data_IF_367220726274
#
_entry.id   IF_367220726274
#
_cell.length_a   1.000
_cell.length_b   1.000
_cell.length_c   1.000
_cell.angle_alpha   90.00
_cell.angle_beta   90.00
_cell.angle_gamma   90.00
#
_symmetry.space_group_name_H-M   'P 1'
#
loop_
_entity.id
_entity.type
_entity.pdbx_description
1 polymer ?
#
# COMPACT_ATOMS: atom_id res chain seq x y z
N UNK A 1 20.04 9.24 -9.19
CA UNK A 1 19.59 8.19 -11.01
C UNK A 1 18.04 7.74 -10.52
N UNK A 2 17.28 8.19 -11.70
CA UNK A 2 15.61 8.33 -11.46
C UNK A 2 15.77 7.02 -12.01
N UNK A 3 14.86 5.57 -10.97
CA UNK A 3 14.95 4.77 -11.44
C UNK A 3 13.25 4.07 -10.64
N UNK A 4 12.27 3.23 -10.84
CA UNK A 4 11.72 2.45 -10.66
C UNK A 4 11.80 1.28 -10.09
N UNK A 5 13.27 0.94 -10.14
CA UNK A 5 13.78 -0.15 -9.14
C UNK A 5 14.46 -0.07 -8.26
N UNK A 6 14.94 1.38 -7.76
CA UNK A 6 15.79 2.01 -6.57
C UNK A 6 15.10 2.18 -5.51
N UNK A 7 14.81 1.65 -4.48
CA UNK A 7 14.30 1.72 -2.82
C UNK A 7 15.63 2.09 -2.20
N UNK A 8 15.53 3.86 -2.01
CA UNK A 8 16.48 4.73 -1.83
C UNK A 8 16.65 4.72 0.16
N UNK A 9 17.34 4.61 0.67
CA UNK A 9 17.01 5.01 2.11
C UNK A 9 18.19 5.79 3.03
N UNK A 10 17.66 6.97 3.64
CA UNK A 10 18.27 7.72 4.04
C UNK A 10 19.58 7.45 4.91
N UNK A 11 19.36 6.20 5.95
CA UNK A 11 20.06 6.42 6.84
C UNK A 11 20.55 4.61 6.76
N UNK A 12 21.98 4.19 7.43
CA UNK A 12 22.33 2.51 7.99
C UNK A 12 21.02 2.63 9.08
N UNK A 13 21.79 1.12 8.90
CA UNK A 13 21.05 0.55 10.39
C UNK A 13 22.43 0.21 11.72
N UNK A 14 21.85 -0.22 12.68
CA UNK A 14 22.74 -0.64 13.86
C UNK A 14 22.14 -1.63 13.89
N UNK A 15 23.29 -2.81 13.79
CA UNK A 15 22.89 -4.22 14.52
C UNK A 15 24.35 -4.43 15.45
N UNK A 16 23.39 -5.54 16.08
CA UNK A 16 24.64 -6.25 17.21
C UNK A 16 25.36 -7.77 16.37
N UNK A 17 26.69 -6.86 16.30
CA UNK A 17 27.63 -8.13 15.92
C UNK A 17 28.67 -8.39 17.15
N UNK A 18 28.74 -9.72 17.99
CA UNK A 18 29.70 -10.09 18.74
C UNK A 18 29.79 -9.22 20.18
N UNK A 19 28.48 -8.33 20.14
CA UNK A 19 27.97 -7.57 21.65
C UNK A 19 27.91 -5.92 21.46
N UNK A 20 28.53 -5.90 19.98
CA UNK A 20 29.09 -4.28 19.77
C UNK A 20 27.88 -3.71 18.99
N UNK A 21 27.87 -2.99 18.72
CA UNK A 21 26.15 -2.35 17.77
C UNK A 21 27.35 -1.53 16.80
N UNK A 22 27.25 -2.21 15.40
CA UNK A 22 28.11 -2.05 13.92
C UNK A 22 27.05 -1.39 13.25
N UNK A 23 27.09 -0.14 12.38
CA UNK A 23 26.59 0.43 11.77
C UNK A 23 26.64 -0.45 10.17
N UNK A 24 25.42 -0.47 9.50
CA UNK A 24 25.73 -1.86 8.27
C UNK A 24 24.72 -0.64 7.07
N UNK A 25 24.61 -1.38 6.09
CA UNK A 25 23.35 -0.88 4.85
C UNK A 25 22.32 -1.72 5.17
N UNK A 26 21.41 -0.51 5.53
CA UNK A 26 19.78 -0.85 5.27
C UNK A 26 19.09 -1.92 4.50
N UNK A 27 19.75 -2.28 3.39
CA UNK A 27 19.30 -2.83 2.27
C UNK A 27 19.06 -4.34 2.54
N UNK A 28 19.72 -5.36 3.36
CA UNK A 28 19.19 -6.62 3.83
C UNK A 28 18.33 -6.54 4.55
N UNK A 29 18.41 -5.80 5.96
CA UNK A 29 16.93 -5.61 6.92
C UNK A 29 15.48 -5.08 6.18
N UNK A 30 15.37 -4.05 5.14
CA UNK A 30 14.57 -3.87 4.20
C UNK A 30 14.14 -4.79 2.89
N UNK A 31 14.91 -5.38 2.44
CA UNK A 31 14.56 -6.73 1.90
C UNK A 31 14.24 -7.92 2.28
N UNK A 32 14.89 -8.15 3.62
CA UNK A 32 14.39 -9.15 4.97
C UNK A 32 12.74 -8.77 5.27
N UNK A 33 13.07 -7.51 5.53
CA UNK A 33 10.85 -7.12 5.68
C UNK A 33 10.21 -7.06 4.70
N UNK A 34 10.69 -6.62 3.30
CA UNK A 34 9.73 -7.18 1.94
C UNK A 34 9.43 -8.48 1.91
N UNK A 35 10.45 -9.14 1.78
CA UNK A 35 10.00 -10.84 1.51
C UNK A 35 9.42 -11.39 2.70
N UNK A 36 8.84 -10.53 3.80
CA UNK A 36 8.77 -11.12 5.21
C UNK A 36 7.14 -10.79 5.12
N UNK A 37 6.59 -9.73 4.69
CA UNK A 37 5.60 -9.16 4.13
C UNK A 37 4.71 -9.80 3.03
N UNK A 38 5.57 -10.16 2.13
CA UNK A 38 5.19 -10.88 0.82
C UNK A 38 4.11 -11.94 1.56
N UNK A 39 5.54 -13.17 2.41
CA UNK A 39 5.02 -14.27 2.81
C UNK A 39 3.55 -14.34 3.61
N UNK A 40 3.29 -13.62 4.29
CA UNK A 40 2.57 -13.39 5.65
C UNK A 40 1.29 -12.99 4.80
N UNK A 41 1.12 -11.83 4.18
CA UNK A 41 -0.02 -11.43 3.25
C UNK A 41 -0.26 -12.48 2.25
N UNK A 42 0.57 -13.25 1.21
CA UNK A 42 0.50 -13.92 0.21
C UNK A 42 0.51 -13.73 -1.21
N UNK A 43 1.39 -12.30 -1.26
CA UNK A 43 1.89 -11.91 -2.49
C UNK A 43 2.66 -10.51 -2.71
N UNK A 44 3.37 -10.09 -3.51
CA UNK A 44 4.00 -8.91 -3.29
C UNK A 44 3.57 -7.42 -3.87
N UNK A 45 2.35 -7.53 -3.56
CA UNK A 45 1.11 -6.33 -3.56
C UNK A 45 1.11 -5.44 -2.39
N UNK A 46 1.75 -5.84 -1.41
CA UNK A 46 1.61 -5.17 -0.42
C UNK A 46 2.63 -3.96 -0.03
N UNK A 47 2.85 -3.17 0.44
CA UNK A 47 3.48 -1.61 0.85
C UNK A 47 4.36 -2.41 2.42
N UNK A 48 5.65 -2.28 1.65
CA UNK A 48 6.36 -2.44 3.02
C UNK A 48 6.98 -1.26 4.02
N UNK A 49 6.02 -0.19 3.79
CA UNK A 49 6.31 0.67 4.93
C UNK A 49 5.64 0.34 6.06
N UNK A 50 5.52 1.28 6.96
CA UNK A 50 4.83 1.34 8.28
C UNK A 50 5.16 0.49 9.51
N UNK A 51 6.16 -0.63 8.84
CA UNK A 51 6.75 -2.12 9.63
C UNK A 51 7.77 -2.36 9.90
N UNK A 52 8.07 -2.82 11.08
CA UNK A 52 9.11 -2.40 11.90
C UNK A 52 10.14 -3.44 11.54
N UNK A 53 11.60 -2.94 11.46
CA UNK A 53 12.50 -4.08 11.22
C UNK A 53 12.97 -4.49 12.39
N UNK A 54 13.20 -6.05 12.12
CA UNK A 54 13.85 -7.28 13.02
C UNK A 54 14.66 -6.68 13.19
N UNK A 55 15.89 -7.10 14.16
CA UNK A 55 17.36 -7.50 14.52
C UNK A 55 17.81 -5.99 14.08
N UNK A 56 17.84 -5.00 14.43
CA UNK A 56 18.31 -3.92 14.24
C UNK A 56 18.03 -3.30 15.65
N UNK A 57 19.47 -2.54 15.82
CA UNK A 57 19.13 -1.76 17.77
C UNK A 57 18.60 -0.58 17.01
N UNK A 58 19.19 0.25 16.13
CA UNK A 58 18.45 2.05 15.91
C UNK A 58 18.72 2.03 14.71
N UNK A 59 18.09 3.62 14.08
CA UNK A 59 19.11 3.89 12.78
C UNK A 59 20.41 4.49 12.75
N UNK A 60 21.32 4.85 11.83
CA UNK A 60 22.82 5.03 12.30
C UNK A 60 22.64 6.76 12.40
N UNK A 61 21.70 7.59 11.78
CA UNK A 61 21.35 8.71 12.64
C UNK A 61 19.82 9.01 12.88
N UNK A 62 19.46 9.95 13.47
CA UNK A 62 17.71 10.27 13.84
C UNK A 62 17.44 10.92 12.79
N UNK A 63 16.39 10.23 11.83
CA UNK A 63 15.35 11.52 11.42
C UNK A 63 13.93 11.66 12.11
N UNK A 64 13.61 13.30 12.17
CA UNK A 64 12.21 13.48 12.56
C UNK A 64 11.64 13.54 11.87
N UNK A 65 10.13 12.93 12.91
CA UNK A 65 8.90 12.31 12.06
C UNK A 65 8.29 12.74 13.16
N UNK A 66 6.85 13.51 12.54
CA UNK A 66 5.78 13.79 13.15
C UNK A 66 4.68 13.39 12.21
N UNK A 67 3.70 12.86 13.24
CA UNK A 67 2.35 12.03 12.28
C UNK A 67 1.83 13.27 11.71
N UNK A 68 1.49 14.31 12.53
CA UNK A 68 0.71 16.05 11.95
C UNK A 68 1.59 16.91 11.22
N UNK A 69 3.02 16.61 10.77
CA UNK A 69 3.72 17.47 10.74
C UNK A 69 4.10 17.07 9.28
N UNK A 70 3.44 17.59 8.07
CA UNK A 70 3.56 17.01 6.71
C UNK A 70 5.38 17.57 6.15
N UNK A 71 5.76 18.88 7.24
CA UNK A 71 6.58 19.37 6.98
C UNK A 71 7.94 18.75 7.30
N UNK A 72 8.04 17.53 8.48
CA UNK A 72 8.53 16.51 9.07
C UNK A 72 10.05 16.67 7.67
N UNK A 73 11.54 15.96 9.00
CA UNK A 73 12.29 15.73 7.92
C UNK A 73 12.18 14.59 6.73
N UNK A 74 11.06 13.11 7.38
CA UNK A 74 10.97 11.72 7.06
C UNK A 74 9.96 12.32 5.97
N UNK A 75 8.86 12.90 5.93
CA UNK A 75 8.23 13.73 4.28
C UNK A 75 9.16 14.27 3.49
N UNK A 76 9.71 15.25 3.49
CA UNK A 76 10.74 16.19 2.77
C UNK A 76 11.49 15.21 2.21
N UNK A 77 12.12 13.77 3.06
CA UNK A 77 13.31 13.00 2.42
C UNK A 77 12.14 12.24 1.08
N UNK A 78 10.79 11.58 2.08
CA UNK A 78 10.08 10.79 1.25
C UNK A 78 9.48 11.35 -0.23
N UNK A 79 9.07 12.61 -0.31
CA UNK A 79 8.47 13.30 -1.43
C UNK A 79 10.02 13.48 -2.50
N UNK A 80 11.41 13.18 -2.14
CA UNK A 80 12.48 13.21 -2.86
C UNK A 80 12.97 11.78 -3.54
N UNK A 81 11.83 10.61 -2.90
CA UNK A 81 12.20 9.15 -3.14
C UNK A 81 13.61 8.33 -2.27
N UNK A 82 13.55 9.17 -1.07
CA UNK A 82 14.65 8.95 -0.26
C UNK A 82 13.61 8.40 0.91
N UNK A 83 13.75 7.06 1.46
CA UNK A 83 12.89 6.26 2.40
C UNK A 83 13.39 6.78 3.99
N UNK A 84 13.07 6.49 4.79
CA UNK A 84 13.66 6.44 6.21
C UNK A 84 13.27 5.87 7.07
N UNK A 85 14.30 5.56 8.19
CA UNK A 85 13.56 4.71 9.20
C UNK A 85 13.52 5.47 10.61
N UNK A 86 12.15 5.50 10.95
CA UNK A 86 11.62 6.40 11.80
C UNK A 86 11.43 6.26 13.23
N UNK A 87 11.58 6.99 14.40
CA UNK A 87 11.04 6.58 15.82
C UNK A 87 9.33 7.43 15.58
N UNK A 88 8.62 6.53 15.60
CA UNK A 88 7.59 6.60 15.72
C UNK A 88 7.51 6.84 17.57
N UNK A 89 7.17 8.47 17.88
CA UNK A 89 7.10 8.98 19.04
C UNK A 89 6.25 8.08 19.99
N UNK A 90 6.65 7.78 21.06
CA UNK A 90 5.90 7.07 22.14
C UNK A 90 4.21 7.65 22.57
N UNK A 91 4.09 7.23 22.29
CA UNK A 91 2.42 7.94 22.53
C UNK A 91 2.43 8.45 24.48
N UNK A 92 2.47 9.88 24.75
CA UNK A 92 2.45 10.93 25.87
C UNK A 92 1.38 9.74 27.20
N UNK A 93 1.07 9.17 27.17
CA UNK A 93 -0.33 8.34 27.24
C UNK A 93 0.14 6.95 27.90
N UNK A 94 1.05 6.19 27.43
CA UNK A 94 2.01 4.80 27.86
C UNK A 94 2.98 5.68 29.09
N UNK A 95 3.01 5.44 30.18
CA UNK A 95 3.78 4.91 31.21
C UNK A 95 5.19 3.82 31.10
N UNK A 96 4.81 3.42 29.49
CA UNK A 96 5.98 2.65 29.39
C UNK A 96 6.96 3.46 28.56
N UNK A 97 8.14 3.95 29.17
CA UNK A 97 8.99 4.63 28.42
C UNK A 97 9.49 3.46 28.27
N UNK A 98 10.27 3.07 26.99
CA UNK A 98 10.68 2.40 26.33
C UNK A 98 10.25 0.95 25.57
N UNK A 99 9.07 1.60 24.30
CA UNK A 99 9.05 0.66 23.02
C UNK A 99 10.26 0.51 22.29
N UNK A 100 10.26 0.04 21.34
CA UNK A 100 11.89 -0.80 21.07
C UNK A 100 12.44 0.48 19.97
N UNK A 101 13.25 1.29 20.51
CA UNK A 101 14.46 2.01 19.40
C UNK A 101 13.99 2.59 18.29
N UNK A 102 12.86 3.07 17.75
CA UNK A 102 12.74 3.57 16.84
C UNK A 102 12.98 3.02 15.41
N UNK A 103 12.64 1.95 15.09
CA UNK A 103 13.16 0.99 13.87
C UNK A 103 12.09 0.55 12.67
N UNK A 104 11.09 1.83 12.63
CA UNK A 104 9.78 1.51 11.48
C UNK A 104 10.48 2.13 10.27
N UNK A 105 9.96 1.20 9.29
CA UNK A 105 10.91 1.26 7.85
C UNK A 105 9.33 2.39 7.25
N UNK A 106 9.73 3.87 7.14
CA UNK A 106 8.61 5.00 6.73
C UNK A 106 9.45 4.83 5.26
N UNK A 107 8.79 3.71 4.23
CA UNK A 107 8.93 4.02 3.38
C UNK A 107 8.40 3.48 2.45
N UNK A 108 7.56 4.00 1.54
CA UNK A 108 6.64 3.95 0.31
C UNK A 108 6.70 4.25 -1.20
N UNK A 109 7.96 5.12 -1.56
CA UNK A 109 8.22 5.63 -2.72
C UNK A 109 9.65 5.00 -3.05
N UNK A 110 9.61 5.15 -4.04
CA UNK A 110 10.98 4.39 -5.01
C UNK A 110 11.79 5.94 -5.48
N UNK A 111 12.96 6.02 -6.66
CA UNK A 111 13.47 6.89 -6.64
C UNK A 111 12.87 7.73 -7.54
N UNK A 112 11.67 7.27 -8.33
CA UNK A 112 11.15 7.77 -9.63
C UNK A 112 10.70 9.04 -9.96
N UNK A 113 10.90 9.85 -10.92
CA UNK A 113 10.58 10.94 -10.87
C UNK A 113 8.51 11.04 -11.51
N UNK A 114 7.97 10.66 -11.99
CA UNK A 114 6.97 10.06 -12.53
C UNK A 114 5.75 9.56 -11.67
N UNK A 115 5.29 10.76 -11.09
CA UNK A 115 3.98 10.58 -9.58
C UNK A 115 3.27 9.33 -9.93
N UNK A 116 3.18 8.64 -10.94
CA UNK A 116 2.02 7.40 -11.04
C UNK A 116 2.92 6.24 -10.70
N UNK A 117 4.13 6.18 -11.31
CA UNK A 117 4.77 5.05 -10.83
C UNK A 117 6.17 4.98 -9.28
N UNK A 118 5.77 6.16 -8.87
CA UNK A 118 6.88 6.44 -7.54
C UNK A 118 6.36 5.30 -6.37
N UNK A 119 5.25 5.12 -6.45
CA UNK A 119 4.89 3.57 -4.88
C UNK A 119 5.37 2.56 -5.24
N UNK A 120 5.95 1.84 -4.48
CA UNK A 120 6.99 0.68 -4.29
C UNK A 120 5.71 -0.37 -4.91
N UNK A 121 4.51 -0.35 -3.75
CA UNK A 121 3.75 -1.51 -3.90
C UNK A 121 3.38 -1.84 -5.70
N UNK A 122 2.61 0.03 -5.83
CA UNK A 122 2.38 0.00 -7.61
C UNK A 122 3.34 -0.72 -8.50
N UNK A 123 4.50 -0.25 -8.96
CA UNK A 123 5.19 -0.75 -8.78
C UNK A 123 5.25 -2.56 -9.06
N UNK A 124 5.31 -2.87 -7.87
CA UNK A 124 5.98 -4.51 -7.45
C UNK A 124 4.41 -5.32 -8.38
N UNK A 125 3.53 -4.86 -7.71
CA UNK A 125 2.35 -5.73 -8.32
C UNK A 125 2.20 -5.38 -10.22
N UNK A 126 2.48 -3.85 -10.38
CA UNK A 126 2.52 -4.14 -12.18
C UNK A 126 3.69 -5.19 -12.61
N UNK A 127 4.53 -5.55 -11.73
CA UNK A 127 5.79 -6.46 -12.52
C UNK A 127 5.44 -8.11 -12.26
N UNK A 128 4.95 -7.97 -10.93
CA UNK A 128 4.20 -9.63 -10.51
C UNK A 128 3.32 -9.71 -11.23
N UNK A 129 2.40 -9.20 -11.45
CA UNK A 129 1.23 -9.41 -12.29
C UNK A 129 1.76 -9.39 -13.89
N UNK A 130 2.71 -8.54 -14.42
CA UNK A 130 3.34 -8.93 -15.68
C UNK A 130 4.01 -10.27 -15.90
N UNK A 131 4.81 -10.92 -14.94
CA UNK A 131 5.35 -11.91 -14.90
C UNK A 131 4.46 -13.29 -14.94
N UNK A 132 3.02 -13.36 -13.75
CA UNK A 132 2.28 -14.22 -14.01
C UNK A 132 1.45 -14.71 -15.64
N UNK A 133 1.51 -13.39 -15.86
CA UNK A 133 0.57 -13.82 -17.14
C UNK A 133 1.30 -14.76 -18.15
N UNK A 134 2.75 -14.58 -18.57
CA UNK A 134 3.06 -15.42 -19.42
C UNK A 134 3.05 -17.01 -19.23
N UNK A 135 3.41 -17.09 -17.78
CA UNK A 135 3.36 -18.37 -17.39
C UNK A 135 2.27 -19.27 -17.24
N UNK A 136 1.10 -18.34 -16.95
CA UNK A 136 -0.53 -18.76 -17.08
C UNK A 136 -0.88 -19.56 -18.26
N UNK A 137 -0.15 -18.27 -19.19
CA UNK A 137 -0.80 -18.36 -21.04
C UNK A 137 0.18 -20.00 -21.23
N UNK A 138 1.08 -20.38 -20.92
CA UNK A 138 2.21 -21.00 -21.46
C UNK A 138 1.41 -22.36 -22.09
N UNK A 139 0.22 -22.75 -21.18
CA UNK A 139 -0.45 -23.85 -21.61
C UNK A 139 -1.37 -23.91 -22.65
N UNK A 140 -1.28 -22.51 -23.42
CA UNK A 140 -2.29 -22.68 -24.57
C UNK A 140 -1.22 -22.62 -26.22
N UNK A 141 -0.05 -22.38 -25.73
CA UNK A 141 0.65 -22.41 -26.65
C UNK A 141 0.71 -24.41 -27.61
N UNK A 142 0.60 -23.75 -28.79
CA UNK A 142 0.80 -25.01 -29.45
C UNK A 142 -0.73 -25.36 -29.58
N UNK A 143 -1.55 -24.95 -28.83
CA UNK A 143 -3.38 -25.18 -29.46
C UNK A 143 -3.90 -24.47 -30.57
N UNK A 144 -5.07 -25.14 -31.39
CA UNK A 144 -5.70 -24.92 -32.19
C UNK A 144 -6.22 -23.34 -32.26
N UNK A 145 -5.87 -22.58 -32.56
CA UNK A 145 -6.82 -21.04 -32.86
C UNK A 145 -8.21 -21.27 -33.13
N UNK A 146 -9.09 -20.92 -32.07
CA UNK A 146 -10.36 -20.85 -32.43
C UNK A 146 -10.75 -20.16 -31.43
N UNK A 147 -12.49 -19.73 -31.84
CA UNK A 147 -13.03 -18.75 -30.90
C UNK A 147 -13.25 -19.27 -29.32
N UNK A 148 -13.31 -20.55 -29.21
CA UNK A 148 -13.45 -21.13 -27.93
C UNK A 148 -12.31 -21.00 -27.12
N UNK A 149 -10.83 -20.95 -27.66
CA UNK A 149 -9.21 -21.03 -27.37
C UNK A 149 -9.28 -19.50 -26.66
N UNK A 150 -9.81 -18.49 -27.94
CA UNK A 150 -9.75 -16.91 -27.56
C UNK A 150 -10.60 -16.72 -26.04
N UNK A 151 -11.83 -17.18 -26.14
CA UNK A 151 -12.58 -17.18 -24.97
C UNK A 151 -11.87 -17.16 -23.88
N UNK A 152 -11.89 -18.43 -23.60
CA UNK A 152 -11.07 -19.13 -22.90
C UNK A 152 -9.83 -18.40 -21.98
N UNK A 153 -9.00 -18.01 -23.11
CA UNK A 153 -8.06 -17.13 -22.40
C UNK A 153 -8.25 -15.79 -21.86
N UNK A 154 -9.21 -15.30 -22.45
CA UNK A 154 -10.02 -14.23 -21.87
C UNK A 154 -10.85 -13.79 -20.50
N UNK A 155 -11.42 -15.10 -20.54
CA UNK A 155 -11.70 -15.04 -19.05
C UNK A 155 -11.32 -15.51 -18.27
N UNK A 156 -9.90 -16.26 -18.18
CA UNK A 156 -8.79 -16.78 -17.74
C UNK A 156 -8.10 -15.50 -17.18
N UNK A 157 -7.86 -15.09 -18.05
CA UNK A 157 -7.59 -13.09 -17.70
C UNK A 157 -8.16 -12.51 -16.67
N UNK A 158 -9.58 -12.12 -16.67
CA UNK A 158 -10.41 -11.44 -16.06
C UNK A 158 -10.51 -12.52 -14.80
N UNK A 159 -10.86 -13.34 -14.72
CA UNK A 159 -10.60 -14.19 -13.70
C UNK A 159 -9.57 -14.19 -12.69
N UNK A 160 -8.16 -13.98 -13.37
CA UNK A 160 -7.05 -13.61 -12.53
C UNK A 160 -6.90 -12.20 -11.85
N UNK A 161 -7.79 -11.56 -12.37
CA UNK A 161 -7.89 -10.14 -12.32
C UNK A 161 -8.74 -9.92 -10.79
N UNK A 162 -10.29 -10.64 -10.94
CA UNK A 162 -10.90 -10.50 -9.96
C UNK A 162 -10.34 -10.88 -8.77
N UNK A 163 -9.61 -12.27 -8.94
CA UNK A 163 -8.68 -12.70 -7.83
C UNK A 163 -8.44 -12.02 -7.29
N UNK A 164 -7.19 -11.11 -7.92
CA UNK A 164 -6.80 -10.21 -6.99
C UNK A 164 -7.50 -8.72 -6.49
N UNK A 165 -8.36 -8.70 -7.46
CA UNK A 165 -9.68 -7.89 -6.74
C UNK A 165 -9.97 -7.93 -5.43
N UNK A 166 -10.49 -9.49 -5.17
CA UNK A 166 -11.09 -10.32 -3.73
C UNK A 166 -9.82 -10.10 -2.63
N UNK A 167 -8.83 -9.73 -2.73
CA UNK A 167 -7.70 -9.66 -1.96
C UNK A 167 -8.59 -9.21 -0.74
N UNK A 168 -7.91 -9.12 0.76
CA UNK A 168 -8.27 -8.25 1.54
C UNK A 168 -8.31 -6.82 1.72
N UNK A 169 -6.71 -6.62 1.14
CA UNK A 169 -6.73 -5.14 0.60
C UNK A 169 -6.54 -5.48 -0.65
N UNK A 170 -7.38 -5.08 -1.99
CA UNK A 170 -7.39 -5.34 -3.44
C UNK A 170 -6.12 -5.22 -3.65
N UNK A 171 -5.19 -5.57 -4.55
CA UNK A 171 -3.75 -5.35 -5.03
C UNK A 171 -4.40 -4.54 -6.57
N UNK A 172 -5.53 -4.52 -6.94
CA UNK A 172 -5.77 -3.41 -8.07
C UNK A 172 -6.94 -3.73 -7.87
N UNK A 173 -7.67 -2.17 -8.43
CA UNK A 173 -8.87 -1.78 -8.28
C UNK A 173 -10.35 -2.26 -9.35
N UNK A 174 -9.45 -2.35 -10.60
CA UNK A 174 -10.40 -3.06 -11.37
C UNK A 174 -9.56 -3.18 -12.74
N UNK A 175 -10.26 -4.28 -14.05
CA UNK A 175 -9.37 -4.03 -15.07
C UNK A 175 -10.61 -5.12 -15.67
N UNK A 176 -9.98 -5.03 -16.88
CA UNK A 176 -10.53 -6.10 -17.89
C UNK A 176 -9.70 -6.30 -19.05
N UNK A 177 -9.88 -8.07 -19.56
CA UNK A 177 -9.33 -8.17 -21.11
C UNK A 177 -9.93 -8.02 -21.98
N UNK A 178 -9.60 -7.44 -22.87
CA UNK A 178 -10.01 -7.39 -24.42
C UNK A 178 -9.08 -7.72 -25.43
N UNK A 179 -9.95 -8.94 -26.49
CA UNK A 179 -9.77 -9.30 -27.54
C UNK A 179 -10.39 -8.09 -28.81
N UNK A 180 -9.35 -7.69 -29.51
CA UNK A 180 -9.38 -6.55 -30.62
C UNK A 180 -9.03 -7.41 -31.86
N UNK A 181 -10.05 -6.79 -32.68
CA UNK A 181 -10.38 -7.22 -34.25
C UNK A 181 -9.26 -6.26 -35.32
N UNK A 182 -8.63 -5.02 -34.56
CA UNK A 182 -7.88 -4.34 -35.36
C UNK A 182 -6.71 -4.72 -34.76
N UNK A 183 -6.17 -5.17 -33.73
CA UNK A 183 -4.78 -6.10 -33.29
C UNK A 183 -4.35 -7.13 -33.87
N UNK A 184 -5.36 -7.74 -34.38
CA UNK A 184 -5.66 -9.33 -34.54
C UNK A 184 -5.78 -9.28 -36.40
N UNK A 185 -5.32 -8.73 -36.80
CA UNK A 185 -5.23 -9.09 -38.70
C UNK A 185 -5.26 -10.11 -39.20
N UNK A 186 -5.80 -10.12 -40.39
CA UNK A 186 -5.64 -11.48 -41.17
C UNK A 186 -4.50 -12.15 -40.89
N UNK A 187 -3.39 -11.06 -41.67
CA UNK A 187 -1.98 -12.26 -41.92
C UNK A 187 -1.42 -12.34 -40.39
N UNK A 188 -1.70 -11.67 -39.62
CA UNK A 188 -1.06 -12.42 -37.84
C UNK A 188 -1.92 -13.41 -37.43
N UNK A 189 -3.62 -13.55 -37.44
CA UNK A 189 -3.81 -14.83 -37.36
C UNK A 189 -3.37 -16.10 -37.96
N UNK A 190 -3.16 -15.91 -39.28
CA UNK A 190 -3.05 -16.78 -40.38
C UNK A 190 -1.46 -17.69 -39.75
N UNK A 191 -0.49 -16.81 -39.44
CA UNK A 191 0.83 -17.85 -39.21
C UNK A 191 0.28 -18.09 -36.96
N UNK A 192 -0.54 -17.40 -36.89
CA UNK A 192 -0.76 -17.98 -35.49
C UNK A 192 -0.44 -17.16 -34.71
N UNK A 193 -0.76 -16.02 -35.13
CA UNK A 193 -0.57 -14.32 -33.86
C UNK A 193 -1.92 -14.26 -33.42
N UNK A 194 -1.57 -13.98 -31.75
CA UNK A 194 -2.63 -13.63 -31.01
C UNK A 194 -2.23 -12.68 -30.08
N UNK A 195 -3.19 -11.45 -30.42
CA UNK A 195 -2.96 -10.65 -29.07
C UNK A 195 -4.09 -10.23 -28.40
N UNK A 196 -3.88 -9.92 -27.03
CA UNK A 196 -5.15 -9.79 -26.32
C UNK A 196 -4.39 -8.57 -24.84
N UNK A 197 -5.22 -7.30 -25.44
CA UNK A 197 -5.36 -6.54 -23.99
C UNK A 197 -5.64 -6.58 -22.81
N UNK A 198 -4.84 -6.83 -21.98
CA UNK A 198 -5.13 -6.48 -20.64
C UNK A 198 -5.20 -5.02 -20.25
N UNK A 199 -5.99 -4.39 -19.66
CA UNK A 199 -6.43 -3.14 -19.09
C UNK A 199 -6.25 -3.50 -17.23
N UNK A 200 -5.81 -2.53 -16.35
CA UNK A 200 -6.21 -2.84 -15.11
C UNK A 200 -5.41 -1.54 -14.48
N UNK A 201 -5.95 -1.50 -13.30
CA UNK A 201 -5.36 -0.08 -12.71
C UNK A 201 -5.13 -0.88 -10.93
N UNK A 202 -3.35 -0.80 -10.72
CA UNK A 202 -2.75 -1.02 -9.24
C UNK A 202 -3.77 -0.58 -8.18
N UNK A 203 -3.72 -0.78 -7.13
CA UNK A 203 -4.23 0.26 -5.62
C UNK A 203 -3.50 0.75 -5.01
N UNK A 204 -3.59 1.89 -5.19
CA UNK A 204 -2.47 2.83 -4.46
C UNK A 204 -2.53 2.90 -3.17
N UNK A 205 -1.34 2.88 -2.39
CA UNK A 205 -1.29 3.52 -0.61
C UNK A 205 -1.80 4.43 -0.10
N UNK A 206 -2.48 4.56 0.56
CA UNK A 206 -2.94 5.68 1.60
C UNK A 206 -1.17 6.39 2.21
N UNK A 207 -0.87 7.67 1.51
CA UNK A 207 0.43 8.17 1.88
C UNK A 207 -0.36 9.42 2.75
N UNK A 208 -1.58 9.98 2.44
CA UNK A 208 -1.55 11.31 3.28
C UNK A 208 -3.16 11.53 4.00
N UNK A 209 -3.37 11.18 5.11
CA UNK A 209 -4.85 11.49 5.75
C UNK A 209 -4.52 12.38 6.55
N UNK A 210 -5.74 13.06 6.51
CA UNK A 210 -5.85 14.43 6.71
C UNK A 210 -7.50 14.39 7.62
N UNK A 211 -7.66 14.57 8.93
CA UNK A 211 -8.34 14.22 9.64
C UNK A 211 -8.85 15.86 10.28
N UNK A 212 -10.29 16.57 9.81
CA UNK A 212 -10.20 17.89 10.08
C UNK A 212 -11.54 17.67 10.98
N UNK A 213 -10.93 18.20 12.62
CA UNK A 213 -11.96 18.11 14.13
C UNK A 213 -12.98 19.27 13.73
N UNK A 214 -13.85 19.30 14.36
CA UNK A 214 -15.05 20.22 14.63
C UNK A 214 -15.91 20.17 15.87
N UNK A 215 -16.54 21.61 16.44
CA UNK A 215 -17.73 21.29 17.49
C UNK A 215 -19.00 20.69 16.50
N UNK A 216 -20.10 19.95 17.18
CA UNK A 216 -20.87 19.45 16.33
C UNK A 216 -21.76 20.16 17.41
N UNK A 217 -22.38 21.46 17.31
CA UNK A 217 -23.85 21.41 17.45
C UNK A 217 -25.22 21.00 17.84
N UNK A 218 -25.45 20.06 16.28
CA UNK A 218 -26.41 19.44 16.36
C UNK A 218 -26.48 18.36 17.95
N UNK A 219 -25.63 17.82 17.88
CA UNK A 219 -25.53 17.27 19.39
C UNK A 219 -26.42 17.90 20.41
N UNK A 220 -26.49 18.94 20.74
CA UNK A 220 -27.61 19.27 21.27
C UNK A 220 -29.14 19.44 20.79
N UNK A 221 -28.97 18.70 19.98
CA UNK A 221 -30.82 18.20 19.89
C UNK A 221 -31.31 17.21 20.53
N UNK A 222 -29.99 16.48 20.41
CA UNK A 222 -30.02 14.56 20.77
C UNK A 222 -30.23 15.41 22.30
N UNK A 223 -29.48 15.94 23.07
CA UNK A 223 -29.55 16.49 24.38
C UNK A 223 -31.43 16.68 25.04
N UNK A 224 -31.34 17.57 23.70
CA UNK A 224 -32.98 18.31 24.16
C UNK A 224 -33.96 17.14 24.56
N UNK A 225 -33.49 16.05 23.42
CA UNK A 225 -35.03 15.17 23.45
C UNK A 225 -34.39 14.69 24.91
N UNK A 226 -32.97 14.12 24.89
CA UNK A 226 -32.99 13.00 26.23
C UNK A 226 -33.64 13.92 27.63
N UNK A 227 -33.02 15.04 27.39
CA UNK A 227 -34.17 16.14 28.56
C UNK A 227 -35.47 15.82 28.80
N UNK A 228 -35.77 16.35 27.71
CA UNK A 228 -37.68 15.99 27.66
C UNK A 228 -37.85 14.85 28.19
N UNK A 229 -37.32 13.58 27.54
CA UNK A 229 -37.96 12.75 27.80
C UNK A 229 -37.45 12.56 29.37
N UNK A 230 -36.13 12.49 29.80
CA UNK A 230 -36.14 12.52 31.21
C UNK A 230 -36.89 13.65 32.12
N UNK A 231 -37.29 14.70 31.38
CA UNK A 231 -38.72 15.34 32.34
C UNK A 231 -39.60 14.27 32.61
N UNK A 232 -40.43 13.90 31.68
CA UNK A 232 -41.60 13.01 31.45
C UNK A 232 -41.33 12.04 32.43
N UNK A 233 -40.31 11.41 32.72
CA UNK A 233 -40.51 10.23 33.18
C UNK A 233 -40.37 10.23 34.79
N UNK A 234 -39.69 11.84 35.17
CA UNK A 234 -39.83 12.46 36.79
C UNK A 234 -41.39 13.50 36.88
N UNK A 235 -42.31 13.51 35.63
CA UNK A 235 -43.30 14.05 36.13
C UNK A 235 -43.10 15.60 36.31
N UNK A 236 -41.80 16.42 36.23
CA UNK A 236 -41.49 17.19 36.20
C UNK A 236 -41.82 18.35 34.97
N UNK A 237 -43.07 19.25 35.11
CA UNK A 237 -43.42 20.06 34.36
C UNK A 237 -43.13 21.26 34.11
N UNK A 238 -42.42 21.58 33.67
CA UNK A 238 -41.66 23.53 33.64
C UNK A 238 -42.25 23.46 32.12
N UNK A 239 -43.61 24.40 32.22
CA UNK A 239 -43.86 25.54 31.38
C UNK A 239 -43.07 26.44 31.62
N UNK A 240 -42.74 26.93 30.90
CA UNK A 240 -42.22 29.07 31.32
C UNK A 240 -43.97 29.81 31.19
N UNK A 241 -44.06 30.07 32.05
CA UNK A 241 -45.23 31.20 32.11
C UNK A 241 -45.16 31.85 30.51
N UNK A 242 -46.14 32.27 29.69
CA UNK A 242 -46.09 32.95 28.63
C UNK A 242 -45.84 34.21 28.84
#
# INVERSE_FOLDING_TARGET
QDSLNIIACAQGVKISEGGLPVVVDPAASIAALIAKTDQQMGGPYYSPGNQDLIDVLGPSRSVNFVIDDPGCEANWLLQRGVNSIVQKQANRTSRSTNGPQGKTFWGFLNTCTDPLWRMISVVRTRKAVREAIPRTLEKYIGKKLGAHLVTVIVQSLNEFISELKALPEPAVIDGYARWDRSLNDNASMRVGGLVITLNFEETPDLLDLQVYTGRYEAAFNVLATEIQAAMQAYNISGQLPA
#
